data_IF_838299937919
#
_entry.id   IF_838299937919
#
_cell.length_a   1.000
_cell.length_b   1.000
_cell.length_c   1.000
_cell.angle_alpha   90.00
_cell.angle_beta   90.00
_cell.angle_gamma   90.00
#
_symmetry.space_group_name_H-M   'P 1'
#
loop_
_entity.id
_entity.type
_entity.pdbx_description
1 polymer ?
#
# COMPACT_ATOMS: atom_id res chain seq x y z
N UNK A 1 61.06 35.27 3.64
CA UNK A 1 60.35 35.31 4.74
C UNK A 1 60.28 33.71 5.40
N UNK A 2 61.03 33.68 5.94
CA UNK A 2 60.57 32.03 7.03
C UNK A 2 59.84 30.87 6.72
N UNK A 3 60.92 29.76 6.06
CA UNK A 3 61.31 28.97 7.36
C UNK A 3 60.26 28.70 8.36
N UNK A 4 60.04 27.07 8.43
CA UNK A 4 60.23 26.33 9.34
C UNK A 4 58.59 24.72 8.74
N UNK A 5 59.25 23.66 8.77
CA UNK A 5 60.51 22.90 9.60
C UNK A 5 59.48 22.07 10.53
N UNK A 6 59.60 20.53 10.51
CA UNK A 6 58.96 20.04 10.89
C UNK A 6 59.40 18.10 10.53
N UNK A 7 60.04 17.49 10.58
CA UNK A 7 61.15 16.14 10.08
C UNK A 7 60.53 15.95 11.92
N UNK A 8 60.71 14.43 11.97
CA UNK A 8 61.18 13.53 12.49
C UNK A 8 60.84 11.63 12.43
N UNK A 9 61.55 11.22 11.80
CA UNK A 9 62.37 9.76 12.43
C UNK A 9 61.91 8.94 12.55
N UNK A 10 62.05 7.61 11.79
CA UNK A 10 62.41 6.34 12.47
C UNK A 10 63.89 5.98 13.08
N UNK A 11 64.12 4.99 13.94
CA UNK A 11 64.06 3.82 13.44
C UNK A 11 63.71 2.27 14.79
N UNK A 12 63.65 0.84 14.08
CA UNK A 12 64.38 0.06 15.28
C UNK A 12 63.63 -1.25 15.31
N UNK A 13 64.03 -2.67 14.62
CA UNK A 13 64.17 -3.82 14.97
C UNK A 13 65.37 -3.78 15.84
N UNK A 14 65.65 -4.34 17.22
CA UNK A 14 66.48 -5.61 16.75
C UNK A 14 65.53 -6.68 17.81
N UNK A 15 65.84 -7.93 17.62
CA UNK A 15 65.99 -9.30 18.06
C UNK A 15 65.72 -9.68 19.52
N UNK A 16 65.22 -10.75 19.91
CA UNK A 16 66.02 -12.19 19.78
C UNK A 16 65.79 -13.10 20.77
N UNK A 17 66.11 -14.62 20.44
CA UNK A 17 65.67 -15.49 20.93
C UNK A 17 65.33 -16.15 22.53
N UNK A 18 64.26 -16.93 22.41
CA UNK A 18 64.84 -18.21 23.41
C UNK A 18 64.11 -19.32 22.85
N UNK A 19 65.60 -20.41 23.32
CA UNK A 19 65.30 -21.41 22.30
C UNK A 19 65.44 -21.83 23.87
N UNK A 20 64.93 -23.69 24.06
CA UNK A 20 64.60 -24.88 25.27
C UNK A 20 63.58 -25.67 24.65
N UNK A 21 63.99 -26.59 23.88
CA UNK A 21 64.57 -27.86 24.26
C UNK A 21 64.10 -28.40 25.91
N UNK A 22 63.34 -29.70 25.49
CA UNK A 22 63.11 -31.09 26.22
C UNK A 22 62.33 -31.63 25.82
N UNK A 23 61.83 -33.13 24.95
CA UNK A 23 63.21 -33.73 25.32
C UNK A 23 62.32 -35.41 24.66
N UNK A 24 62.46 -36.68 24.31
CA UNK A 24 62.88 -37.63 24.18
C UNK A 24 61.34 -38.42 24.44
N UNK A 25 61.40 -39.77 23.95
CA UNK A 25 61.05 -41.07 24.19
C UNK A 25 59.33 -41.07 24.25
N UNK A 26 58.47 -41.87 22.89
CA UNK A 26 59.01 -43.27 22.74
C UNK A 26 57.16 -43.82 22.58
N UNK A 27 56.61 -44.48 22.40
CA UNK A 27 57.17 -45.82 21.67
C UNK A 27 56.18 -46.13 20.47
N UNK A 28 56.70 -47.08 19.88
CA UNK A 28 55.85 -48.49 18.96
C UNK A 28 54.63 -48.67 19.21
N UNK A 29 53.85 -48.71 17.92
CA UNK A 29 52.27 -49.89 18.31
C UNK A 29 52.20 -49.92 16.44
N UNK A 30 52.98 -51.26 16.13
CA UNK A 30 51.87 -52.19 15.38
C UNK A 30 51.21 -51.53 13.86
N UNK A 31 52.58 -51.80 13.12
CA UNK A 31 51.34 -52.10 11.50
C UNK A 31 51.26 -53.31 11.33
N UNK A 32 49.88 -53.56 11.25
CA UNK A 32 49.30 -55.20 11.26
C UNK A 32 49.63 -55.14 9.14
N UNK A 33 50.22 -56.22 9.10
CA UNK A 33 50.68 -56.95 7.58
C UNK A 33 49.14 -57.15 6.70
N UNK A 34 48.69 -56.55 5.63
CA UNK A 34 47.98 -57.17 4.52
C UNK A 34 48.68 -58.02 4.29
N UNK A 35 47.28 -59.08 4.28
CA UNK A 35 47.62 -60.38 3.60
C UNK A 35 46.24 -60.40 2.40
N UNK A 36 45.98 -60.77 1.42
CA UNK A 36 45.11 -60.98 0.73
C UNK A 36 44.32 -60.59 -0.78
N UNK A 37 44.78 -60.68 -1.63
CA UNK A 37 43.84 -61.21 -3.08
C UNK A 37 44.35 -59.82 -3.50
N UNK A 38 44.69 -60.39 -5.15
CA UNK A 38 44.10 -59.08 -6.28
C UNK A 38 42.58 -59.25 -6.88
N UNK A 39 41.96 -58.06 -6.61
CA UNK A 39 40.55 -58.30 -6.98
C UNK A 39 39.88 -57.14 -6.01
N UNK A 40 40.08 -56.45 -5.16
CA UNK A 40 39.29 -55.57 -4.84
C UNK A 40 39.80 -54.34 -4.17
N UNK A 41 39.89 -53.00 -5.07
CA UNK A 41 40.17 -51.76 -4.52
C UNK A 41 38.92 -51.41 -3.84
N UNK A 42 39.57 -51.05 -2.25
CA UNK A 42 38.59 -50.47 -1.10
C UNK A 42 38.29 -48.95 -1.50
N UNK A 43 36.78 -48.61 -1.54
CA UNK A 43 36.81 -47.50 -1.69
C UNK A 43 37.49 -46.63 -0.93
N UNK A 44 38.04 -45.85 -1.89
CA UNK A 44 38.57 -44.64 -0.99
C UNK A 44 38.21 -44.13 0.24
N UNK A 45 39.12 -44.67 1.28
CA UNK A 45 38.76 -44.54 2.53
C UNK A 45 39.73 -42.95 2.67
N UNK A 46 38.60 -41.86 2.33
CA UNK A 46 39.70 -40.89 3.62
C UNK A 46 39.36 -40.85 4.62
N UNK A 47 40.63 -40.80 5.13
CA UNK A 47 40.29 -40.78 6.68
C UNK A 47 39.35 -39.69 7.60
N UNK A 48 39.09 -40.27 8.52
CA UNK A 48 37.57 -39.58 9.33
C UNK A 48 37.70 -38.32 9.71
N UNK A 49 38.92 -38.00 9.97
CA UNK A 49 39.68 -36.94 10.49
C UNK A 49 39.90 -35.67 9.50
N UNK A 50 41.04 -35.89 8.36
CA UNK A 50 40.89 -34.97 7.13
C UNK A 50 39.17 -34.41 6.27
N UNK A 51 38.27 -35.65 6.37
CA UNK A 51 37.50 -35.61 5.72
C UNK A 51 36.29 -34.43 6.63
N UNK A 52 36.32 -34.62 7.58
CA UNK A 52 35.39 -33.94 9.01
C UNK A 52 36.54 -32.51 8.82
N UNK A 53 37.44 -32.29 8.35
CA UNK A 53 37.86 -30.97 8.34
C UNK A 53 37.80 -30.21 6.79
N UNK A 54 37.73 -30.96 6.42
CA UNK A 54 37.61 -30.89 4.77
C UNK A 54 35.68 -30.49 4.46
N UNK A 55 35.25 -31.10 5.05
CA UNK A 55 33.94 -30.52 5.38
C UNK A 55 33.24 -29.86 5.90
N UNK A 56 33.84 -29.58 7.19
CA UNK A 56 33.67 -27.99 7.97
C UNK A 56 34.41 -26.88 6.94
N UNK A 57 35.41 -26.67 5.79
CA UNK A 57 35.99 -25.82 5.17
C UNK A 57 34.76 -25.62 4.61
N UNK A 58 34.21 -26.16 3.79
CA UNK A 58 33.20 -26.83 2.51
C UNK A 58 31.85 -25.77 3.15
N UNK A 59 31.35 -26.34 4.29
CA UNK A 59 30.05 -25.74 5.13
C UNK A 59 30.52 -24.35 5.34
N UNK A 60 31.58 -23.92 5.92
CA UNK A 60 31.86 -22.55 5.92
C UNK A 60 31.89 -21.81 5.22
N UNK A 61 31.41 -22.36 3.72
CA UNK A 61 31.31 -21.32 3.02
C UNK A 61 30.07 -20.73 2.35
N UNK A 62 30.15 -19.32 2.55
CA UNK A 62 28.56 -18.28 2.33
C UNK A 62 27.45 -18.63 1.62
N UNK A 63 27.51 -19.97 0.45
CA UNK A 63 26.49 -20.14 -0.28
C UNK A 63 25.60 -21.18 0.76
N UNK A 64 25.97 -21.53 1.94
CA UNK A 64 25.07 -22.31 2.22
C UNK A 64 24.00 -21.11 3.18
N UNK A 65 24.34 -19.92 3.24
CA UNK A 65 24.09 -19.08 4.05
C UNK A 65 22.73 -18.37 3.94
N UNK A 66 22.07 -19.09 2.78
CA UNK A 66 20.40 -19.00 2.22
C UNK A 66 19.21 -19.22 3.26
N UNK A 67 19.76 -20.02 4.61
CA UNK A 67 18.59 -19.94 5.10
C UNK A 67 19.25 -18.98 6.61
N UNK A 68 19.83 -17.94 6.63
CA UNK A 68 19.28 -17.04 8.02
C UNK A 68 18.07 -16.53 7.15
N UNK A 69 17.05 -16.25 8.42
CA UNK A 69 15.95 -15.83 8.59
C UNK A 69 16.31 -14.57 7.90
N UNK A 70 15.53 -14.21 7.02
CA UNK A 70 15.65 -12.81 6.44
C UNK A 70 15.22 -11.83 7.36
N UNK A 71 15.52 -10.19 7.88
CA UNK A 71 15.49 -9.88 8.82
C UNK A 71 13.83 -9.55 8.44
N UNK A 72 13.43 -9.58 7.65
CA UNK A 72 11.62 -9.54 7.76
C UNK A 72 11.18 -10.67 8.29
N UNK A 73 11.25 -11.85 7.55
CA UNK A 73 10.76 -13.34 8.16
C UNK A 73 10.85 -13.28 9.53
N UNK A 74 12.11 -12.87 10.30
CA UNK A 74 12.43 -12.65 12.04
C UNK A 74 11.53 -11.95 12.55
N UNK A 75 11.36 -10.56 11.76
CA UNK A 75 10.37 -9.67 11.92
C UNK A 75 8.94 -10.34 11.93
N UNK A 76 8.64 -10.80 11.03
CA UNK A 76 7.34 -11.45 10.75
C UNK A 76 6.75 -12.70 11.51
N UNK A 77 7.65 -13.74 12.21
CA UNK A 77 7.95 -14.38 12.84
C UNK A 77 7.76 -13.59 14.80
N UNK A 78 8.47 -12.75 14.97
CA UNK A 78 8.16 -11.89 16.28
C UNK A 78 6.66 -11.13 16.22
N UNK A 79 6.08 -10.75 15.34
CA UNK A 79 4.82 -10.45 14.79
C UNK A 79 4.05 -11.13 15.51
N UNK A 80 4.34 -12.26 14.36
CA UNK A 80 3.07 -13.57 14.62
C UNK A 80 2.79 -14.23 16.06
N UNK A 81 3.77 -14.07 17.22
CA UNK A 81 4.49 -14.32 18.22
C UNK A 81 3.60 -13.47 19.19
N UNK A 82 3.94 -12.42 19.24
CA UNK A 82 2.98 -11.21 20.07
C UNK A 82 1.75 -11.34 19.80
N UNK A 83 0.82 -11.51 18.51
CA UNK A 83 -0.34 -11.87 17.96
C UNK A 83 -0.90 -12.73 19.00
N UNK A 84 -0.03 -14.01 19.01
CA UNK A 84 -0.72 -15.21 19.64
C UNK A 84 -0.68 -15.36 21.28
N UNK A 85 0.33 -14.87 22.02
CA UNK A 85 0.56 -14.30 23.04
C UNK A 85 -0.57 -13.21 23.13
N UNK A 86 -0.53 -12.38 22.93
CA UNK A 86 -2.08 -11.15 23.48
C UNK A 86 -3.18 -11.87 23.11
N UNK A 87 -3.76 -12.66 22.20
CA UNK A 87 -4.89 -13.44 22.06
C UNK A 87 -4.89 -15.02 23.26
N UNK A 88 -3.86 -15.62 23.33
CA UNK A 88 -3.51 -16.39 24.46
C UNK A 88 -3.98 -15.68 26.19
N UNK A 89 -3.28 -14.50 26.08
CA UNK A 89 -3.52 -13.67 27.65
C UNK A 89 -5.35 -13.73 27.75
N UNK A 90 -5.78 -13.44 26.21
CA UNK A 90 -7.35 -12.88 26.55
C UNK A 90 -8.20 -14.67 26.76
N UNK A 91 -7.42 -15.77 26.35
CA UNK A 91 -8.07 -16.97 26.70
C UNK A 91 -8.28 -17.95 27.75
N UNK A 92 -7.07 -17.01 29.11
CA UNK A 92 -6.93 -17.95 29.95
C UNK A 92 -8.11 -17.78 31.30
N UNK A 93 -8.42 -18.85 32.21
CA UNK A 93 -9.16 -18.35 33.27
C UNK A 93 -8.29 -17.99 34.47
N UNK A 94 -7.63 -16.42 33.69
CA UNK A 94 -6.75 -16.26 34.96
C UNK A 94 -6.94 -14.68 35.27
N UNK A 95 -6.58 -14.17 36.34
CA UNK A 95 -7.19 -12.97 36.73
C UNK A 95 -6.52 -12.02 35.80
N UNK A 96 -6.19 -12.19 34.67
CA UNK A 96 -5.14 -11.27 33.55
C UNK A 96 -6.02 -11.44 32.61
N UNK A 97 -7.41 -12.23 32.59
CA UNK A 97 -8.08 -12.00 31.17
C UNK A 97 -8.87 -10.45 30.91
N UNK A 98 -9.41 -10.27 32.03
CA UNK A 98 -9.66 -8.71 31.96
C UNK A 98 -9.25 -8.00 31.55
N UNK A 99 -7.79 -7.79 31.86
CA UNK A 99 -6.86 -7.08 31.41
C UNK A 99 -6.20 -7.00 29.87
N UNK A 100 -6.12 -8.27 29.46
CA UNK A 100 -5.99 -9.07 28.36
C UNK A 100 -6.95 -7.90 27.27
N UNK A 101 -8.07 -8.49 27.77
CA UNK A 101 -9.39 -7.87 27.36
C UNK A 101 -9.83 -6.18 27.22
N UNK A 102 -9.42 -5.49 27.64
CA UNK A 102 -9.10 -3.84 28.10
C UNK A 102 -7.81 -3.88 26.81
N UNK A 103 -6.89 -4.88 26.92
CA UNK A 103 -5.92 -3.88 25.73
C UNK A 103 -6.60 -4.29 24.79
N UNK A 104 -6.89 -5.44 24.14
CA UNK A 104 -8.00 -5.78 23.40
C UNK A 104 -8.84 -4.52 22.73
N UNK A 105 -9.57 -4.72 23.58
CA UNK A 105 -10.58 -3.06 23.41
C UNK A 105 -10.20 -1.97 23.47
N UNK A 106 -8.69 -1.47 24.00
CA UNK A 106 -8.05 -0.50 23.63
C UNK A 106 -6.82 -0.43 22.23
N UNK A 107 -7.39 -1.94 22.06
CA UNK A 107 -6.28 -1.48 20.52
C UNK A 107 -7.17 -1.62 19.33
N UNK A 108 -8.13 -2.13 19.30
CA UNK A 108 -9.75 -1.75 18.40
C UNK A 108 -9.83 -0.35 18.71
N UNK A 109 -9.83 -0.36 19.75
CA UNK A 109 -10.27 1.65 19.61
C UNK A 109 -9.69 1.90 18.80
N UNK A 110 -8.35 2.02 19.28
CA UNK A 110 -6.80 2.97 18.89
C UNK A 110 -6.77 2.71 17.06
N UNK A 111 -7.01 1.38 16.24
CA UNK A 111 -7.17 1.11 15.02
C UNK A 111 -8.46 1.64 14.54
N UNK A 112 -9.99 1.33 15.30
CA UNK A 112 -10.47 2.37 14.62
C UNK A 112 -10.53 3.81 14.89
N UNK A 113 -9.87 4.13 15.90
CA UNK A 113 -9.82 5.62 16.02
C UNK A 113 -8.99 6.19 14.54
N UNK A 114 -7.56 5.53 14.44
CA UNK A 114 -6.22 5.32 13.48
C UNK A 114 -7.07 5.29 12.12
N UNK A 115 -8.18 4.41 12.16
CA UNK A 115 -9.22 4.21 10.52
C UNK A 115 -10.31 5.55 10.25
N UNK A 116 -10.70 6.03 11.37
CA UNK A 116 -11.58 7.00 11.49
C UNK A 116 -10.97 8.45 10.75
N UNK A 117 -9.57 8.40 11.42
CA UNK A 117 -8.70 9.27 11.10
C UNK A 117 -7.78 9.22 9.84
N UNK A 118 -7.47 7.92 8.79
CA UNK A 118 -7.26 7.74 7.79
C UNK A 118 -8.49 7.58 6.71
N UNK A 119 -9.15 7.64 7.10
CA UNK A 119 -10.48 7.34 6.08
C UNK A 119 -10.87 9.28 5.62
N UNK A 120 -10.35 9.73 6.84
CA UNK A 120 -10.79 11.35 6.67
C UNK A 120 -12.08 11.30 7.69
N UNK A 121 -12.46 11.60 8.96
CA UNK A 121 -13.52 11.90 9.44
C UNK A 121 -14.18 13.18 9.28
N UNK A 122 -15.84 12.98 8.56
CA UNK A 122 -16.57 14.30 8.70
C UNK A 122 -16.60 14.95 10.06
N UNK A 123 -16.16 15.78 10.13
CA UNK A 123 -16.69 16.24 11.78
C UNK A 123 -18.07 16.89 11.32
N UNK A 124 -19.12 16.03 11.82
CA UNK A 124 -20.19 16.93 11.89
C UNK A 124 -20.24 18.21 12.32
N UNK A 125 -20.37 18.89 11.34
CA UNK A 125 -20.87 20.81 12.11
C UNK A 125 -22.61 21.06 12.04
N UNK A 126 -23.00 20.91 13.20
CA UNK A 126 -24.43 20.86 13.42
C UNK A 126 -25.23 21.72 12.54
N UNK A 127 -26.54 21.16 12.08
CA UNK A 127 -27.39 22.26 10.91
C UNK A 127 -27.42 22.94 11.06
N UNK A 128 -27.23 23.85 9.87
CA UNK A 128 -28.17 25.05 9.49
C UNK A 128 -29.30 24.56 8.73
N UNK A 129 -30.37 24.61 8.98
CA UNK A 129 -31.78 25.07 8.44
C UNK A 129 -32.20 24.67 6.98
N UNK A 130 -33.41 23.88 7.06
CA UNK A 130 -34.50 23.66 6.26
C UNK A 130 -33.80 22.80 4.75
N UNK A 131 -34.66 21.66 4.48
CA UNK A 131 -35.77 21.44 3.91
C UNK A 131 -35.97 19.67 4.12
N UNK A 132 -36.66 19.46 4.94
CA UNK A 132 -37.76 17.56 4.75
C UNK A 132 -36.83 16.26 5.01
N UNK A 133 -36.74 16.10 6.53
CA UNK A 133 -37.43 14.81 6.89
C UNK A 133 -37.82 13.30 5.85
N UNK A 134 -36.90 13.09 4.77
CA UNK A 134 -36.49 11.62 4.89
C UNK A 134 -35.01 11.90 4.25
N UNK A 135 -34.01 11.55 5.08
CA UNK A 135 -32.50 11.00 5.13
C UNK A 135 -32.70 9.61 5.31
N UNK A 136 -33.21 8.99 4.65
CA UNK A 136 -32.70 7.46 4.81
C UNK A 136 -32.26 7.26 3.10
N UNK A 137 -32.24 8.24 2.42
CA UNK A 137 -31.81 8.25 1.35
C UNK A 137 -30.51 8.10 0.84
N UNK A 138 -29.73 7.84 -0.48
CA UNK A 138 -28.48 7.64 -0.79
C UNK A 138 -28.27 9.15 -0.84
N UNK A 139 -27.04 9.77 0.04
CA UNK A 139 -26.08 10.88 -0.10
C UNK A 139 -26.49 11.70 -1.66
N UNK A 140 -26.78 13.23 -1.42
CA UNK A 140 -26.97 14.01 -1.98
C UNK A 140 -25.76 14.65 -3.16
N UNK A 141 -26.21 14.95 -3.66
CA UNK A 141 -24.74 15.47 -5.20
C UNK A 141 -23.83 16.43 -3.88
N UNK A 142 -24.37 17.49 -3.42
CA UNK A 142 -23.56 18.29 -2.35
C UNK A 142 -23.09 18.02 -1.27
N UNK A 143 -23.52 16.64 -0.98
CA UNK A 143 -23.11 16.12 0.23
C UNK A 143 -21.16 15.21 0.00
N UNK A 144 -21.56 14.68 -1.57
CA UNK A 144 -20.26 14.24 -1.64
C UNK A 144 -19.26 14.89 -2.45
N UNK A 145 -19.80 16.16 -2.99
CA UNK A 145 -18.89 17.50 -3.14
C UNK A 145 -18.74 17.81 -1.96
N UNK A 146 -18.81 18.11 -0.81
CA UNK A 146 -18.06 18.12 0.86
C UNK A 146 -17.21 17.38 1.27
N UNK A 147 -17.61 16.14 0.93
CA UNK A 147 -16.48 14.89 0.90
C UNK A 147 -15.20 15.15 0.00
N UNK A 148 -15.79 15.09 -1.40
CA UNK A 148 -14.65 15.28 -1.81
C UNK A 148 -13.34 16.75 -1.42
N UNK A 149 -14.00 18.05 -1.31
CA UNK A 149 -13.27 18.85 -0.57
C UNK A 149 -12.78 18.44 0.39
N UNK A 150 -13.20 17.61 1.20
CA UNK A 150 -12.40 17.53 2.51
C UNK A 150 -11.21 16.53 2.46
N UNK A 151 -11.66 15.82 1.51
CA UNK A 151 -10.26 14.92 0.87
C UNK A 151 -9.31 15.61 0.15
N UNK A 152 -9.61 16.90 -0.59
CA UNK A 152 -8.79 17.72 -1.71
C UNK A 152 -7.93 18.53 -0.20
N UNK A 153 -8.66 19.14 0.81
CA UNK A 153 -8.04 19.28 1.83
C UNK A 153 -6.90 18.56 2.76
N UNK A 154 -7.04 17.48 2.27
CA UNK A 154 -5.84 16.91 3.31
C UNK A 154 -5.07 16.24 2.24
N UNK A 155 -4.82 16.35 0.95
CA UNK A 155 -4.12 15.77 0.02
C UNK A 155 -4.52 14.57 -0.56
N UNK A 156 -5.30 14.19 0.05
CA UNK A 156 -6.08 12.58 0.06
C UNK A 156 -6.63 12.33 -1.33
N UNK A 157 -6.02 12.92 -3.00
CA UNK A 157 -6.42 13.20 -4.29
C UNK A 157 -7.74 12.09 -4.78
N UNK A 158 -6.52 11.06 -4.63
CA UNK A 158 -7.29 9.91 -4.99
C UNK A 158 -9.20 9.38 -4.53
N UNK A 159 -9.59 9.59 -3.02
CA UNK A 159 -10.91 9.41 -2.41
C UNK A 159 -11.44 10.61 -2.97
N UNK A 160 -10.33 12.03 -3.25
CA UNK A 160 -11.47 13.31 -3.64
C UNK A 160 -11.97 13.21 -5.14
N UNK A 161 -11.00 12.37 -5.87
CA UNK A 161 -11.50 12.30 -7.22
C UNK A 161 -12.90 11.24 -7.17
N UNK A 162 -12.92 10.22 -6.48
CA UNK A 162 -13.73 9.22 -6.00
C UNK A 162 -15.11 9.88 -5.67
N UNK A 163 -15.03 10.79 -4.92
CA UNK A 163 -16.21 11.37 -4.00
C UNK A 163 -16.63 12.52 -5.22
N UNK A 164 -15.98 13.19 -5.73
CA UNK A 164 -16.05 14.04 -6.93
C UNK A 164 -16.83 13.69 -7.69
N UNK A 165 -16.33 12.50 -8.40
CA UNK A 165 -17.07 11.35 -9.65
C UNK A 165 -18.65 11.04 -8.92
N UNK A 166 -18.58 10.63 -7.78
CA UNK A 166 -20.04 9.98 -7.25
C UNK A 166 -20.72 11.59 -7.07
N UNK A 167 -20.53 12.71 -7.00
CA UNK A 167 -21.23 13.75 -6.69
C UNK A 167 -21.28 14.11 -8.16
N UNK A 168 -20.70 13.92 -9.31
CA UNK A 168 -21.28 14.20 -10.99
C UNK A 168 -22.14 13.43 -11.35
N UNK A 169 -22.43 11.85 -11.44
CA UNK A 169 -23.07 11.01 -11.67
C UNK A 169 -24.74 11.66 -10.97
N UNK A 170 -24.61 11.88 -9.25
CA UNK A 170 -25.63 11.86 -8.71
C UNK A 170 -26.17 13.52 -8.97
N UNK A 171 -25.50 14.27 -9.36
CA UNK A 171 -25.98 15.53 -9.87
C UNK A 171 -26.39 15.17 -10.90
N UNK A 172 -26.29 14.53 -12.22
CA UNK A 172 -27.14 14.41 -13.10
C UNK A 172 -28.58 13.87 -12.99
N UNK A 173 -28.51 12.63 -12.13
CA UNK A 173 -30.00 11.97 -11.58
C UNK A 173 -30.94 13.09 -10.99
N UNK A 174 -30.12 13.52 -10.00
CA UNK A 174 -30.97 14.66 -9.22
C UNK A 174 -31.61 15.80 -10.49
N UNK A 175 -30.68 15.85 -11.37
CA UNK A 175 -31.42 17.09 -12.44
C UNK A 175 -32.19 16.14 -13.49
N UNK A 176 -32.03 15.13 -13.72
CA UNK A 176 -32.59 14.01 -14.66
C UNK A 176 -32.26 14.11 -15.66
N UNK A 177 -31.09 14.11 -16.07
CA UNK A 177 -30.27 14.57 -17.13
C UNK A 177 -29.95 12.46 -17.38
N UNK A 178 -29.99 11.62 -15.90
CA UNK A 178 -29.69 10.64 -16.03
C UNK A 178 -30.80 10.06 -15.45
N UNK A 179 -31.67 8.43 -15.95
CA UNK A 179 -32.08 8.00 -15.36
C UNK A 179 -31.48 7.40 -13.85
N UNK A 180 -32.10 7.40 -12.67
CA UNK A 180 -31.62 6.77 -11.08
C UNK A 180 -31.12 5.02 -12.08
N UNK A 181 -29.95 4.27 -11.56
CA UNK A 181 -30.00 3.05 -11.51
C UNK A 181 -29.08 2.53 -10.76
N UNK A 182 -28.86 2.05 -10.07
CA UNK A 182 -28.43 1.53 -9.02
C UNK A 182 -27.26 0.66 -10.02
N UNK A 183 -25.69 0.31 -9.97
CA UNK A 183 -24.77 -0.58 -10.12
C UNK A 183 -24.51 0.36 -11.55
N UNK A 184 -24.66 1.15 -11.94
CA UNK A 184 -24.15 2.17 -13.03
C UNK A 184 -22.66 2.64 -13.37
N UNK A 185 -21.89 2.04 -13.70
CA UNK A 185 -20.40 2.45 -14.13
C UNK A 185 -20.48 3.73 -14.72
N UNK A 186 -19.25 4.27 -13.93
CA UNK A 186 -18.54 6.01 -14.23
C UNK A 186 -18.33 5.93 -15.98
N UNK A 187 -17.99 4.91 -16.94
CA UNK A 187 -17.94 4.78 -18.35
C UNK A 187 -19.72 5.17 -18.92
N UNK A 188 -20.55 3.80 -18.54
CA UNK A 188 -21.43 4.15 -19.10
C UNK A 188 -22.44 5.25 -18.54
N UNK A 189 -22.46 6.25 -17.40
CA UNK A 189 -22.88 7.18 -17.04
C UNK A 189 -22.28 8.56 -18.11
N UNK A 190 -21.01 8.54 -18.17
CA UNK A 190 -20.57 9.49 -19.10
C UNK A 190 -20.96 9.21 -20.54
N UNK A 191 -20.86 7.79 -21.33
CA UNK A 191 -21.48 7.68 -22.34
C UNK A 191 -22.99 8.26 -22.48
N UNK A 192 -23.95 8.21 -21.32
CA UNK A 192 -25.42 8.42 -21.25
C UNK A 192 -25.52 9.80 -21.53
N UNK A 193 -24.69 10.46 -20.00
CA UNK A 193 -24.91 11.75 -20.02
C UNK A 193 -24.00 12.84 -21.24
N UNK A 194 -23.01 12.23 -21.79
CA UNK A 194 -22.67 12.60 -23.57
C UNK A 194 -23.77 12.83 -24.37
N UNK A 195 -24.47 12.13 -24.64
CA UNK A 195 -25.73 11.63 -25.62
C UNK A 195 -26.44 13.09 -24.90
N UNK A 196 -26.92 13.34 -23.64
CA UNK A 196 -27.66 14.95 -23.00
C UNK A 196 -27.22 15.67 -23.04
N UNK A 197 -25.69 15.89 -23.14
CA UNK A 197 -24.92 16.68 -22.93
C UNK A 197 -23.48 17.16 -23.98
N UNK A 198 -23.81 17.44 -25.50
CA UNK A 198 -22.90 16.90 -26.55
C UNK A 198 -21.33 17.77 -26.36
N UNK A 199 -21.96 18.90 -25.71
CA UNK A 199 -20.45 19.99 -25.13
C UNK A 199 -19.65 19.58 -24.40
N UNK A 200 -19.92 18.44 -23.63
CA UNK A 200 -19.31 17.92 -22.86
C UNK A 200 -18.70 16.49 -23.00
N UNK A 201 -18.88 15.78 -24.06
CA UNK A 201 -18.81 14.41 -24.03
C UNK A 201 -17.46 14.02 -23.98
N UNK A 202 -16.26 14.85 -24.15
CA UNK A 202 -14.75 14.37 -24.68
C UNK A 202 -14.57 14.53 -23.00
N UNK A 203 -14.96 16.05 -22.11
CA UNK A 203 -14.49 16.18 -20.59
C UNK A 203 -15.35 14.38 -19.74
N UNK A 204 -16.41 14.14 -20.07
CA UNK A 204 -17.12 13.22 -19.20
C UNK A 204 -16.35 11.77 -19.47
N UNK A 205 -15.92 11.84 -21.01
CA UNK A 205 -14.94 10.22 -21.55
C UNK A 205 -13.72 10.15 -20.43
N UNK A 206 -12.88 11.53 -20.78
CA UNK A 206 -12.12 11.57 -20.17
C UNK A 206 -11.86 11.69 -18.33
N UNK A 207 -13.15 11.88 -17.81
CA UNK A 207 -13.77 11.79 -16.03
C UNK A 207 -13.63 10.24 -15.99
N UNK A 208 -14.65 9.69 -16.81
CA UNK A 208 -14.41 8.57 -16.54
C UNK A 208 -13.42 7.69 -16.44
N UNK A 209 -12.35 7.87 -17.63
CA UNK A 209 -11.52 6.79 -17.66
C UNK A 209 -10.54 7.19 -16.62
N UNK A 210 -10.28 8.83 -16.09
CA UNK A 210 -9.26 8.64 -14.89
C UNK A 210 -9.72 8.03 -13.22
N UNK A 211 -11.34 8.20 -13.82
CA UNK A 211 -12.17 7.45 -12.48
C UNK A 211 -11.39 6.16 -12.14
N UNK A 212 -11.91 5.47 -13.12
CA UNK A 212 -11.21 4.03 -13.74
C UNK A 212 -9.87 4.05 -13.25
N UNK A 213 -8.77 4.40 -13.38
CA UNK A 213 -7.24 4.68 -13.53
C UNK A 213 -7.37 4.73 -12.16
N UNK A 214 -7.66 5.63 -11.38
CA UNK A 214 -7.66 5.55 -10.08
C UNK A 214 -8.41 4.36 -9.29
N UNK A 215 -9.71 4.27 -9.48
CA UNK A 215 -10.29 3.37 -8.70
C UNK A 215 -9.83 1.57 -8.83
N UNK A 216 -9.65 1.52 -10.21
CA UNK A 216 -9.15 -0.01 -10.33
C UNK A 216 -8.01 -0.47 -11.19
N UNK A 217 -7.49 1.03 -11.51
CA UNK A 217 -6.03 0.72 -12.86
C UNK A 217 -5.27 0.96 -11.09
N UNK A 218 -5.20 1.13 -9.89
CA UNK A 218 -4.32 1.37 -9.26
C UNK A 218 -3.42 2.93 -9.18
N UNK A 219 -3.91 3.64 -10.20
CA UNK A 219 -2.83 4.86 -10.28
C UNK A 219 -3.60 6.02 -9.22
N UNK A 220 -2.38 6.55 -8.30
CA UNK A 220 -2.68 7.79 -7.96
C UNK A 220 -3.06 9.03 -8.55
N UNK A 221 -4.34 9.26 -8.14
CA UNK A 221 -4.66 10.82 -8.48
C UNK A 221 -4.31 11.91 -7.82
N UNK A 222 -3.78 12.73 -9.15
CA UNK A 222 -3.08 14.21 -8.68
C UNK A 222 -4.13 15.12 -8.38
N UNK A 223 -3.64 16.53 -7.46
CA UNK A 223 -4.30 17.74 -7.69
C UNK A 223 -5.20 18.26 -8.68
N UNK A 224 -4.28 18.08 -9.89
CA UNK A 224 -4.44 18.76 -10.91
C UNK A 224 -5.87 18.11 -11.81
N UNK A 225 -5.67 16.61 -11.40
CA UNK A 225 -6.83 15.50 -11.96
C UNK A 225 -7.96 15.96 -11.20
N UNK A 226 -8.17 15.68 -9.68
CA UNK A 226 -9.16 16.44 -8.77
C UNK A 226 -9.82 18.05 -9.21
N UNK A 227 -8.84 18.96 -9.66
CA UNK A 227 -9.31 20.29 -10.02
C UNK A 227 -10.17 19.93 -11.34
N UNK A 228 -9.42 19.45 -12.51
CA UNK A 228 -10.08 19.13 -13.74
C UNK A 228 -11.10 18.66 -13.74
N UNK A 229 -11.64 17.58 -12.56
CA UNK A 229 -12.81 16.90 -12.61
C UNK A 229 -13.82 17.86 -11.79
N UNK A 230 -13.33 18.82 -10.54
CA UNK A 230 -13.92 19.81 -10.15
C UNK A 230 -14.88 20.73 -11.08
N UNK A 231 -13.90 21.31 -11.98
CA UNK A 231 -14.11 22.02 -12.91
C UNK A 231 -15.38 21.66 -14.19
N UNK A 232 -15.37 20.07 -14.00
CA UNK A 232 -16.20 19.45 -15.15
C UNK A 232 -17.63 19.99 -14.84
N UNK A 233 -17.51 19.16 -13.00
CA UNK A 233 -18.72 19.44 -12.13
C UNK A 233 -19.28 20.41 -12.45
N UNK A 234 -18.31 22.01 -11.86
CA UNK A 234 -19.51 23.08 -12.27
C UNK A 234 -19.98 23.45 -13.23
N UNK A 235 -18.91 23.01 -14.65
CA UNK A 235 -19.71 23.23 -15.43
C UNK A 235 -20.75 22.43 -15.90
N UNK A 236 -20.86 21.39 -15.89
CA UNK A 236 -22.13 20.40 -16.34
C UNK A 236 -23.63 21.32 -15.12
N UNK A 237 -23.38 21.52 -13.73
CA UNK A 237 -24.35 22.12 -13.51
C UNK A 237 -25.02 23.21 -13.73
N UNK A 238 -24.60 24.19 -14.39
CA UNK A 238 -24.94 25.09 -15.63
C UNK A 238 -25.43 24.87 -16.79
N UNK A 239 -24.66 23.87 -17.35
CA UNK A 239 -25.20 23.10 -18.66
C UNK A 239 -26.74 23.15 -18.87
N UNK A 240 -27.38 22.98 -19.79
CA UNK A 240 -28.80 22.83 -20.74
C UNK A 240 -28.73 21.54 -21.07
N UNK A 241 -29.59 20.11 -20.66
CA UNK A 241 -29.82 19.78 -22.09
C UNK A 241 -30.26 20.03 -22.97
N UNK A 242 -29.63 19.53 -23.98
CA UNK A 242 -30.12 19.70 -25.62
C UNK A 242 -31.94 19.69 -25.90
N UNK A 243 -32.30 18.95 -25.39
CA UNK A 243 -33.54 18.01 -25.23
C UNK A 243 -34.52 19.34 -24.77
N UNK A 244 -34.31 20.73 -23.99
CA UNK A 244 -35.09 21.59 -23.71
C UNK A 244 -35.02 22.61 -24.43
N UNK A 245 -34.17 22.71 -25.13
CA UNK A 245 -33.68 24.19 -26.61
C UNK A 245 -34.56 23.84 -27.77
N UNK A 246 -34.26 22.23 -27.85
CA UNK A 246 -35.72 21.82 -28.82
C UNK A 246 -37.05 22.02 -29.01
N UNK A 247 -37.26 21.63 -27.76
CA UNK A 247 -38.87 21.71 -27.45
C UNK A 247 -39.24 23.26 -27.20
N UNK A 248 -38.12 24.56 -26.55
CA UNK A 248 -38.19 26.11 -26.91
C UNK A 248 -38.72 26.14 -28.30
N UNK A 249 -37.61 25.57 -29.51
CA UNK A 249 -37.26 26.47 -30.68
C UNK A 249 -38.88 25.90 -30.97
N UNK A 250 -39.47 24.69 -31.19
CA UNK A 250 -40.55 24.47 -31.64
C UNK A 250 -41.87 25.26 -31.54
N UNK A 251 -41.60 25.45 -29.68
CA UNK A 251 -43.34 26.42 -29.55
C UNK A 251 -43.08 27.77 -30.16
N UNK A 252 -41.68 28.30 -30.26
CA UNK A 252 -41.43 30.12 -30.67
C UNK A 252 -42.00 29.49 -32.74
N UNK A 253 -41.20 28.49 -33.06
CA UNK A 253 -42.22 28.28 -34.39
C UNK A 253 -43.38 28.28 -34.84
N UNK A 254 -44.39 27.70 -33.99
CA UNK A 254 -45.43 27.69 -34.40
C UNK A 254 -46.18 29.02 -34.15
N UNK A 255 -45.94 29.84 -33.08
CA UNK A 255 -46.54 30.82 -32.38
C UNK A 255 -46.47 31.80 -33.73
N UNK A 256 -44.99 31.52 -34.75
CA UNK A 256 -45.14 32.23 -35.48
C UNK A 256 -45.60 32.54 -37.01
N UNK A 257 -46.20 31.29 -37.26
CA UNK A 257 -47.16 31.34 -38.40
C UNK A 257 -48.43 31.11 -38.28
N UNK A 258 -48.78 31.40 -37.49
CA UNK A 258 -50.49 32.01 -37.66
C UNK A 258 -51.02 33.14 -37.57
N UNK A 259 -50.24 33.87 -38.08
CA UNK A 259 -50.30 35.50 -38.28
C UNK A 259 -49.91 35.76 -40.41
N UNK A 260 -50.62 35.00 -40.90
CA UNK A 260 -51.13 35.80 -42.62
C UNK A 260 -51.68 35.12 -42.78
#
# INVERSE_FOLDING_TARGET
>A
MLFTGGSFTAPGSPGAVATAVHGLLGASGTSVLAAGGPGDTPPVTIPRDPAREAARRELAKRMYHENDPSLFERALKAFWNWLDDLFGSAAGPTPGGAVGLLVVILFVLVVLAALWWRLGTPRRRPARTAAVLFDDGPRSAAEHRAAAEAHAAQSHWSQAVQERMRAVVRSLEERAVLDVRPGRTADEAAAEAGRALPAHTGRLRAAAREFDDVTYGGRAASEQSYQRLAELDRDLERARPAHADSAASTAHSSSRGAAE
#
